data_IF_498682074828
#
_entry.id   IF_498682074828
#
_cell.length_a   1.000
_cell.length_b   1.000
_cell.length_c   1.000
_cell.angle_alpha   90.00
_cell.angle_beta   90.00
_cell.angle_gamma   90.00
#
_symmetry.space_group_name_H-M   'P 1'
#
loop_
_entity.id
_entity.type
_entity.pdbx_description
1 polymer ?
#
# COMPACT_ATOMS: atom_id res chain seq x y z
N UNK A 1 16.39 -45.35 21.44
CA UNK A 1 17.54 -44.25 21.71
C UNK A 1 18.88 -43.92 22.51
N UNK A 2 18.43 -43.23 22.96
CA UNK A 2 19.01 -42.91 24.62
C UNK A 2 19.68 -44.37 25.39
N UNK A 3 18.87 -45.32 25.58
CA UNK A 3 19.17 -46.17 26.36
C UNK A 3 20.30 -47.15 24.91
N UNK A 4 20.16 -46.99 24.22
CA UNK A 4 21.18 -48.08 23.01
C UNK A 4 22.02 -47.28 23.36
N UNK A 5 22.39 -46.06 22.90
CA UNK A 5 23.60 -45.32 23.10
C UNK A 5 24.95 -45.57 24.42
N UNK A 6 23.89 -45.58 25.19
CA UNK A 6 24.42 -45.74 26.76
C UNK A 6 24.80 -47.28 26.94
N UNK A 7 24.33 -48.31 26.28
CA UNK A 7 25.04 -49.32 26.56
C UNK A 7 26.23 -49.63 25.58
N UNK A 8 26.38 -49.41 24.43
CA UNK A 8 27.48 -49.13 23.39
C UNK A 8 28.50 -48.43 24.14
N UNK A 9 27.89 -47.49 24.89
CA UNK A 9 29.72 -46.43 25.53
C UNK A 9 30.08 -46.60 26.58
N UNK A 10 28.93 -47.77 27.63
CA UNK A 10 29.51 -48.06 28.73
C UNK A 10 29.35 -47.22 29.61
N UNK A 11 28.95 -45.94 29.40
CA UNK A 11 28.53 -44.97 30.34
C UNK A 11 27.31 -44.38 30.80
N UNK A 12 27.02 -44.78 32.09
CA UNK A 12 25.59 -44.55 32.34
C UNK A 12 24.76 -43.13 32.88
N UNK A 13 26.08 -42.35 32.55
CA UNK A 13 25.67 -40.80 33.55
C UNK A 13 25.60 -39.89 31.60
N UNK A 14 25.44 -40.37 30.64
CA UNK A 14 25.63 -39.75 29.33
C UNK A 14 24.34 -39.21 29.10
N UNK A 15 23.90 -37.82 29.63
CA UNK A 15 23.05 -36.82 29.01
C UNK A 15 23.27 -36.65 27.78
N UNK A 16 22.32 -36.89 26.74
CA UNK A 16 22.39 -36.09 25.28
C UNK A 16 20.93 -35.67 25.19
N UNK A 17 21.60 -34.03 24.96
CA UNK A 17 20.65 -32.89 24.75
C UNK A 17 20.39 -33.07 23.43
N UNK A 18 19.20 -32.82 23.10
CA UNK A 18 19.01 -33.18 21.04
C UNK A 18 18.51 -31.32 21.43
N UNK A 19 19.29 -30.62 21.25
CA UNK A 19 18.76 -28.96 20.37
C UNK A 19 18.57 -29.14 18.92
N UNK A 20 17.39 -29.17 19.10
CA UNK A 20 16.30 -28.94 17.65
C UNK A 20 16.63 -27.61 16.79
N UNK A 21 18.12 -27.33 16.39
CA UNK A 21 18.37 -25.98 15.64
C UNK A 21 17.35 -26.52 14.28
N UNK A 22 16.72 -25.33 13.89
CA UNK A 22 16.60 -25.00 12.08
C UNK A 22 17.83 -25.02 11.32
N UNK A 23 18.28 -25.79 10.55
CA UNK A 23 19.18 -25.66 9.48
C UNK A 23 19.06 -23.96 9.04
N UNK A 24 20.43 -23.61 9.17
CA UNK A 24 20.40 -22.07 8.07
C UNK A 24 19.92 -21.86 7.23
N UNK A 25 19.21 -20.80 6.70
CA UNK A 25 18.92 -20.48 5.47
C UNK A 25 19.76 -20.53 4.34
N UNK A 26 19.76 -20.80 3.23
CA UNK A 26 20.60 -21.00 1.59
C UNK A 26 20.44 -19.72 1.37
N UNK A 27 21.46 -19.35 0.94
CA UNK A 27 21.04 -17.78 -0.13
C UNK A 27 19.79 -17.48 -1.33
N UNK A 28 19.19 -18.32 -1.14
CA UNK A 28 17.94 -18.48 -2.63
C UNK A 28 17.01 -18.69 -1.48
N UNK A 29 16.94 -19.48 -0.24
CA UNK A 29 16.08 -19.00 0.80
C UNK A 29 15.77 -18.00 1.08
N UNK A 30 16.84 -17.27 2.09
CA UNK A 30 16.78 -15.93 2.37
C UNK A 30 16.47 -14.86 1.71
N UNK A 31 16.67 -14.90 0.22
CA UNK A 31 16.42 -14.17 -1.22
C UNK A 31 14.86 -14.11 -1.07
N UNK A 32 14.12 -15.43 -0.92
CA UNK A 32 12.83 -15.27 -1.42
C UNK A 32 12.04 -15.14 -0.27
N UNK A 33 12.53 -15.38 1.25
CA UNK A 33 11.67 -15.06 2.21
C UNK A 33 12.09 -13.53 2.67
N UNK A 34 12.67 -13.01 2.22
CA UNK A 34 13.25 -11.25 1.96
C UNK A 34 11.81 -10.83 1.24
N UNK A 35 11.93 -11.09 -0.40
CA UNK A 35 11.16 -11.04 -1.64
C UNK A 35 9.42 -11.22 -0.46
N UNK A 36 9.21 -12.28 -0.11
CA UNK A 36 7.77 -12.61 0.26
C UNK A 36 7.21 -11.81 1.35
N UNK A 37 8.28 -11.44 2.52
CA UNK A 37 7.99 -10.32 3.41
C UNK A 37 7.71 -9.30 2.76
N UNK A 38 8.62 -8.73 2.13
CA UNK A 38 8.34 -7.63 0.80
C UNK A 38 7.41 -7.03 0.49
N UNK A 39 7.05 -8.21 -0.61
CA UNK A 39 5.44 -8.33 -0.61
C UNK A 39 4.10 -8.29 0.18
N UNK A 40 3.98 -8.74 1.35
CA UNK A 40 3.23 -9.07 2.54
C UNK A 40 2.92 -7.65 2.70
N UNK A 41 4.18 -6.86 3.35
CA UNK A 41 4.23 -5.56 3.83
C UNK A 41 3.66 -4.66 2.76
N UNK A 42 3.94 -4.52 1.95
CA UNK A 42 3.38 -3.89 0.29
C UNK A 42 1.33 -3.78 0.13
N UNK A 43 1.33 -4.94 0.28
CA UNK A 43 -0.05 -5.16 0.50
C UNK A 43 -0.77 -4.52 1.60
N UNK A 44 0.09 -4.67 3.19
CA UNK A 44 -0.71 -4.21 4.10
C UNK A 44 -0.14 -2.27 3.86
N UNK A 45 1.08 -1.89 3.66
CA UNK A 45 1.18 -0.79 3.10
C UNK A 45 -0.27 -0.03 2.32
N UNK A 46 -0.19 -0.81 1.14
CA UNK A 46 -1.11 -0.56 0.19
C UNK A 46 -2.61 -0.06 0.74
N UNK A 47 -3.26 -1.28 1.74
CA UNK A 47 -4.37 -1.11 2.53
C UNK A 47 -4.31 0.33 3.33
N UNK A 48 -3.06 0.64 3.85
CA UNK A 48 -3.58 1.97 5.04
C UNK A 48 -3.47 2.75 4.21
N UNK A 49 -2.71 2.99 3.02
CA UNK A 49 -2.73 3.85 2.43
C UNK A 49 -3.87 4.68 1.35
N UNK A 50 -5.02 3.38 1.15
CA UNK A 50 -6.19 3.16 0.77
C UNK A 50 -7.20 3.73 1.46
N UNK A 51 -7.10 3.97 3.11
CA UNK A 51 -7.89 4.62 4.15
C UNK A 51 -7.95 5.90 3.85
N UNK A 52 -6.64 6.47 3.57
CA UNK A 52 -6.59 8.21 3.24
C UNK A 52 -7.24 8.62 2.72
N UNK A 53 -7.17 8.49 1.34
CA UNK A 53 -8.23 9.17 -0.07
C UNK A 53 -9.39 9.19 0.97
N UNK A 54 -10.01 7.91 1.15
CA UNK A 54 -11.50 7.56 1.61
C UNK A 54 -11.66 8.99 2.24
N UNK A 55 -10.87 9.24 3.59
CA UNK A 55 -11.95 10.34 4.30
C UNK A 55 -11.70 11.68 3.51
N UNK A 56 -11.05 11.73 2.48
CA UNK A 56 -10.91 12.90 1.68
C UNK A 56 -12.20 13.10 0.87
N UNK A 57 -12.49 12.37 0.40
CA UNK A 57 -13.80 12.03 -0.66
C UNK A 57 -15.18 12.52 0.28
N UNK A 58 -15.38 12.46 1.53
CA UNK A 58 -16.15 12.79 2.80
C UNK A 58 -16.09 14.09 2.97
N UNK A 59 -15.49 14.51 2.80
CA UNK A 59 -15.88 16.05 3.19
C UNK A 59 -16.01 16.79 1.39
N UNK A 60 -15.65 16.72 0.22
CA UNK A 60 -16.04 16.90 -0.86
C UNK A 60 -17.19 16.67 -1.13
N UNK A 61 -17.93 15.54 -0.83
CA UNK A 61 -19.24 14.96 -0.80
C UNK A 61 -20.32 15.75 0.34
N UNK A 62 -19.46 15.68 1.83
CA UNK A 62 -20.43 16.56 2.77
C UNK A 62 -20.89 17.89 2.43
N UNK A 63 -20.00 18.48 1.61
CA UNK A 63 -19.89 20.30 1.35
C UNK A 63 -21.14 20.75 0.05
N UNK A 64 -20.77 19.40 -1.09
CA UNK A 64 -22.14 19.56 -1.94
C UNK A 64 -23.28 18.78 -1.28
N UNK A 65 -23.53 18.25 -0.54
CA UNK A 65 -24.57 17.78 0.12
C UNK A 65 -25.47 19.26 0.85
N UNK A 66 -24.54 19.63 1.78
CA UNK A 66 -25.11 20.77 2.90
C UNK A 66 -24.93 21.82 1.90
N UNK A 67 -24.86 22.31 0.68
CA UNK A 67 -24.65 23.30 0.00
C UNK A 67 -23.50 24.51 0.12
N UNK A 68 -22.81 24.47 1.21
CA UNK A 68 -21.62 25.17 1.45
C UNK A 68 -20.87 25.46 0.74
N UNK A 69 -20.28 25.02 -0.30
CA UNK A 69 -19.83 25.43 -1.64
C UNK A 69 -20.44 26.52 -2.01
N UNK A 70 -21.49 25.99 -2.54
CA UNK A 70 -22.45 27.57 -2.80
C UNK A 70 -22.62 28.32 -2.19
N UNK A 71 -22.61 28.53 -0.71
CA UNK A 71 -22.69 29.28 0.17
C UNK A 71 -21.35 30.17 0.41
N UNK A 72 -20.37 29.72 0.18
CA UNK A 72 -18.93 29.94 0.15
C UNK A 72 -18.78 31.03 -1.54
N UNK A 73 -19.48 30.71 -2.41
CA UNK A 73 -19.05 31.16 -3.58
C UNK A 73 -19.81 32.43 -3.78
N UNK A 74 -21.21 32.59 -3.01
CA UNK A 74 -22.48 33.68 -3.10
C UNK A 74 -21.23 34.44 -2.05
N UNK A 75 -20.78 34.33 -0.66
CA UNK A 75 -19.88 35.25 -0.21
C UNK A 75 -18.63 36.12 -1.00
N UNK A 76 -18.50 35.26 -2.38
CA UNK A 76 -17.50 36.10 -3.00
C UNK A 76 -15.56 35.46 -3.13
N UNK A 77 -16.08 34.08 -2.72
CA UNK A 77 -14.87 33.10 -2.81
C UNK A 77 -14.75 32.77 -4.63
N UNK A 78 -13.53 33.43 -5.26
CA UNK A 78 -13.69 32.47 -6.49
C UNK A 78 -13.53 30.90 -6.65
N UNK A 79 -14.15 30.15 -7.62
CA UNK A 79 -14.11 28.93 -8.14
C UNK A 79 -12.63 28.37 -8.03
N UNK A 80 -11.71 29.32 -8.58
CA UNK A 80 -10.60 28.74 -8.62
C UNK A 80 -9.63 28.56 -6.96
N UNK A 81 -9.86 29.50 -6.08
CA UNK A 81 -9.51 30.07 -4.92
C UNK A 81 -9.90 28.56 -3.79
N UNK A 82 -11.30 28.44 -3.93
CA UNK A 82 -12.03 27.50 -3.61
C UNK A 82 -11.03 25.67 -3.55
N UNK A 83 -11.22 25.28 -4.71
CA UNK A 83 -10.46 24.14 -5.52
C UNK A 83 -8.83 24.16 -4.93
N UNK A 84 -8.19 25.00 -5.50
CA UNK A 84 -6.62 25.22 -4.98
C UNK A 84 -6.53 24.86 -3.52
N UNK A 85 -6.93 25.95 -2.50
CA UNK A 85 -7.47 25.46 -1.54
C UNK A 85 -7.77 24.44 -0.41
N UNK A 86 -8.84 24.04 -1.24
CA UNK A 86 -9.07 22.26 -0.73
C UNK A 86 -8.23 21.41 -0.76
N UNK A 87 -7.65 21.12 -2.40
CA UNK A 87 -6.23 20.48 -3.03
C UNK A 87 -4.90 20.78 -1.91
N UNK A 88 -4.47 21.57 -1.50
CA UNK A 88 -3.63 21.92 -0.63
C UNK A 88 -3.39 21.47 0.93
N UNK A 89 -4.97 21.65 1.21
CA UNK A 89 -5.21 21.62 2.52
C UNK A 89 -5.15 19.98 2.54
N UNK A 90 -6.07 19.17 1.86
CA UNK A 90 -6.23 17.44 1.97
C UNK A 90 -4.35 17.10 1.57
N UNK A 91 -3.73 17.77 0.40
CA UNK A 91 -2.46 17.28 0.66
C UNK A 91 -1.32 17.24 1.80
N UNK A 92 -1.88 18.54 2.55
CA UNK A 92 -0.76 18.70 3.36
C UNK A 92 -1.23 17.25 4.39
N UNK A 93 -2.84 17.53 4.91
CA UNK A 93 -3.26 15.96 5.46
C UNK A 93 -2.55 14.80 5.06
N UNK A 94 -2.53 14.06 3.67
CA UNK A 94 -1.79 13.34 3.63
C UNK A 94 -0.26 13.11 4.02
N UNK A 95 0.34 14.27 3.76
CA UNK A 95 1.53 14.32 4.01
C UNK A 95 1.95 14.15 5.61
N UNK A 96 0.98 14.69 6.24
CA UNK A 96 1.27 14.56 7.82
C UNK A 96 0.82 13.08 8.20
N UNK A 97 -0.20 12.73 7.99
CA UNK A 97 -0.97 11.29 8.16
C UNK A 97 0.45 10.30 7.42
N UNK A 98 0.84 10.42 6.30
CA UNK A 98 1.76 9.71 5.59
C UNK A 98 3.36 9.71 6.23
N UNK A 99 3.56 10.85 6.75
CA UNK A 99 5.03 11.16 7.27
C UNK A 99 5.26 9.60 8.98
N UNK A 100 4.00 10.16 9.38
CA UNK A 100 4.08 8.92 10.77
C UNK A 100 3.96 7.83 10.28
N UNK A 101 3.57 7.09 9.35
CA UNK A 101 3.07 5.73 8.46
C UNK A 101 4.43 5.72 8.29
N UNK A 102 5.83 6.17 7.59
CA UNK A 102 6.68 6.37 7.17
C UNK A 102 8.23 6.12 8.33
N UNK A 103 7.44 7.20 9.84
CA UNK A 103 8.17 6.76 10.81
C UNK A 103 8.19 5.34 11.27
N UNK A 104 6.93 5.16 11.41
CA UNK A 104 6.49 3.89 12.19
C UNK A 104 7.25 2.48 11.32
N UNK A 105 7.04 2.48 9.75
CA UNK A 105 8.12 1.34 9.07
C UNK A 105 9.38 1.34 8.98
N UNK A 106 9.84 2.80 9.60
CA UNK A 106 10.93 2.90 10.43
C UNK A 106 11.71 2.34 11.41
N UNK A 107 10.57 2.27 12.10
CA UNK A 107 10.98 1.83 13.22
C UNK A 107 11.41 -0.08 13.38
N UNK A 108 10.10 -0.38 12.82
CA UNK A 108 10.40 -1.61 12.26
C UNK A 108 11.30 -2.53 11.48
N UNK A 109 11.78 -1.81 10.59
CA UNK A 109 12.89 -1.90 10.04
C UNK A 109 12.64 -2.27 8.60
N UNK A 110 11.58 -1.85 8.01
CA UNK A 110 11.18 -2.08 6.77
C UNK A 110 11.05 -0.75 5.54
N UNK A 111 11.75 0.07 6.02
CA UNK A 111 11.88 1.41 5.42
C UNK A 111 13.09 1.43 4.65
N UNK A 112 12.51 1.82 3.40
CA UNK A 112 13.71 1.84 1.90
C UNK A 112 13.32 3.51 1.24
N UNK A 113 14.34 4.03 0.97
CA UNK A 113 14.71 5.28 0.25
C UNK A 113 13.53 5.97 -0.15
N UNK A 114 13.51 4.89 -1.58
CA UNK A 114 12.84 5.16 -2.60
C UNK A 114 11.06 4.98 -2.52
N UNK A 115 10.48 4.46 -1.03
CA UNK A 115 9.31 4.38 -0.59
C UNK A 115 9.10 5.80 -0.61
N UNK A 116 9.69 6.57 -0.15
CA UNK A 116 9.41 8.24 0.49
C UNK A 116 9.48 8.45 -1.15
N UNK A 117 10.16 8.75 -2.06
CA UNK A 117 9.52 9.35 -2.97
C UNK A 117 8.71 8.77 -3.84
N UNK A 118 8.02 7.53 -4.34
CA UNK A 118 7.02 7.21 -3.99
C UNK A 118 5.99 8.12 -3.51
N UNK A 119 6.07 7.97 -2.38
CA UNK A 119 4.95 8.66 -1.63
C UNK A 119 4.68 10.13 -1.59
N UNK A 120 5.60 10.69 -1.61
CA UNK A 120 5.85 12.01 -2.33
C UNK A 120 5.03 12.24 -3.74
N UNK A 121 5.35 11.38 -4.72
CA UNK A 121 4.73 11.79 -5.74
C UNK A 121 3.75 11.05 -5.97
N UNK A 122 2.71 10.08 -4.76
CA UNK A 122 1.50 9.59 -5.18
C UNK A 122 0.80 10.60 -4.63
N UNK A 123 1.05 11.51 -3.60
CA UNK A 123 -0.32 12.66 -3.38
C UNK A 123 -0.83 13.64 -4.18
N UNK A 124 -0.19 14.17 -4.61
CA UNK A 124 -0.90 14.94 -5.65
C UNK A 124 -1.91 14.33 -6.87
N UNK A 125 -1.88 13.17 -7.51
CA UNK A 125 -2.71 12.48 -8.32
C UNK A 125 -3.71 11.57 -7.68
N UNK A 126 -2.99 11.36 -6.40
CA UNK A 126 -4.20 10.72 -5.19
C UNK A 126 -5.48 12.00 -4.84
N UNK A 127 -4.94 12.47 -5.19
CA UNK A 127 -6.41 13.94 -4.53
C UNK A 127 -6.94 14.19 -5.48
N UNK A 128 -6.22 14.64 -6.98
CA UNK A 128 -6.72 14.74 -7.61
C UNK A 128 -8.14 13.74 -7.79
N UNK A 129 -7.50 12.45 -8.05
CA UNK A 129 -8.51 11.40 -8.30
C UNK A 129 -9.29 11.56 -7.57
N UNK A 130 -9.38 11.86 -6.41
CA UNK A 130 -10.71 11.32 -5.46
C UNK A 130 -11.59 12.32 -5.78
N UNK A 131 -11.28 13.64 -6.08
CA UNK A 131 -12.06 15.06 -6.74
C UNK A 131 -13.00 14.12 -7.84
N UNK A 132 -12.12 13.82 -8.25
CA UNK A 132 -13.06 12.94 -9.56
C UNK A 132 -14.33 12.03 -9.32
N UNK A 133 -13.60 11.55 -8.40
CA UNK A 133 -15.09 10.83 -7.64
C UNK A 133 -15.89 11.01 -6.81
N UNK A 134 -15.53 11.91 -6.00
CA UNK A 134 -16.04 12.72 -5.50
C UNK A 134 -16.94 13.59 -5.99
N UNK A 135 -17.29 13.84 -7.22
CA UNK A 135 -17.76 15.18 -8.46
C UNK A 135 -18.96 13.73 -8.53
N UNK A 136 -18.72 12.55 -8.98
CA UNK A 136 -19.47 11.80 -9.74
C UNK A 136 -20.59 11.49 -8.46
N UNK A 137 -20.77 11.29 -7.06
CA UNK A 137 -20.80 10.67 -6.62
C UNK A 137 -22.11 12.04 -5.26
N UNK A 138 -23.16 11.66 -4.90
CA UNK A 138 -24.32 12.41 -4.14
C UNK A 138 -23.74 11.52 -2.47
N UNK A 139 -23.57 11.10 -2.48
CA UNK A 139 -23.76 10.18 -0.59
C UNK A 139 -22.60 9.83 -0.67
N UNK A 140 -21.78 10.52 0.97
CA UNK A 140 -21.09 10.43 1.73
C UNK A 140 -20.38 8.88 1.73
N UNK A 141 -21.27 7.86 2.34
CA UNK A 141 -20.95 7.04 2.59
C UNK A 141 -20.71 5.82 1.25
N UNK A 142 -21.56 6.07 0.25
CA UNK A 142 -21.19 5.55 -1.26
C UNK A 142 -19.75 6.25 -1.78
N UNK A 143 -19.51 7.64 -1.66
CA UNK A 143 -18.15 7.75 -2.20
C UNK A 143 -17.46 7.19 -1.56
N UNK A 144 -17.41 6.84 -0.15
CA UNK A 144 -15.87 6.61 0.54
C UNK A 144 -15.96 5.11 0.41
N UNK A 145 -16.82 4.38 -0.11
CA UNK A 145 -16.27 2.81 -0.16
C UNK A 145 -16.49 2.28 -1.48
N UNK A 146 -16.91 3.44 -2.61
CA UNK A 146 -16.34 3.57 -4.17
C UNK A 146 -14.87 3.53 -4.44
N UNK A 147 -14.71 5.20 -3.39
CA UNK A 147 -12.66 5.03 -3.17
C UNK A 147 -12.24 3.97 -3.25
N UNK A 148 -12.27 3.14 -1.60
CA UNK A 148 -12.12 2.27 -0.72
C UNK A 148 -11.52 0.90 -1.57
N UNK A 149 -12.81 1.04 -2.40
CA UNK A 149 -13.44 -0.31 -3.28
C UNK A 149 -12.19 -0.08 -4.34
N UNK A 150 -11.96 1.11 -5.26
CA UNK A 150 -11.29 1.41 -6.43
C UNK A 150 -9.09 1.23 -6.25
N UNK A 151 -9.00 1.33 -4.66
CA UNK A 151 -8.39 1.61 -4.82
C UNK A 151 -7.54 0.29 -4.05
N UNK A 152 -8.30 -0.69 -3.48
CA UNK A 152 -8.20 -1.67 -2.85
C UNK A 152 -7.90 -3.10 -4.04
N UNK A 153 -9.24 -2.64 -4.91
CA UNK A 153 -9.14 -4.03 -6.31
C UNK A 153 -7.71 -3.62 -6.64
N UNK A 154 -7.56 -2.49 -7.89
CA UNK A 154 -6.85 -2.03 -8.85
C UNK A 154 -5.83 -1.57 -8.21
N UNK A 155 -5.64 -1.20 -6.90
CA UNK A 155 -4.34 -0.34 -6.37
C UNK A 155 -3.67 -1.48 -5.94
N UNK A 156 -4.16 -2.48 -4.70
CA UNK A 156 -3.33 -3.25 -3.96
C UNK A 156 -3.24 -4.45 -4.69
N UNK A 157 -4.60 -5.12 -5.12
CA UNK A 157 -4.81 -6.34 -5.75
C UNK A 157 -4.03 -6.28 -6.90
N UNK A 158 -4.62 -5.66 -7.50
CA UNK A 158 -4.36 -5.33 -9.15
C UNK A 158 -2.75 -4.94 -9.20
N UNK A 159 -2.45 -4.21 -8.51
CA UNK A 159 -0.85 -3.73 -8.62
C UNK A 159 0.21 -5.09 -8.54
N UNK A 160 -0.05 -6.01 -7.65
CA UNK A 160 0.42 -7.41 -6.86
C UNK A 160 -0.09 -8.61 -8.14
N UNK A 161 -1.17 -8.34 -8.73
CA UNK A 161 -1.45 -9.61 -9.33
C UNK A 161 -0.80 -9.08 -10.99
N UNK A 162 -0.63 -8.06 -11.31
CA UNK A 162 0.02 -7.72 -12.47
C UNK A 162 1.56 -7.79 -12.29
N UNK A 163 1.90 -7.92 -11.34
CA UNK A 163 3.21 -8.03 -10.68
C UNK A 163 3.96 -9.60 -10.85
N UNK A 164 2.78 -9.97 -10.10
CA UNK A 164 2.92 -11.79 -10.14
C UNK A 164 3.02 -12.18 -11.75
N UNK A 165 2.15 -11.40 -12.44
CA UNK A 165 2.04 -12.52 -13.72
C UNK A 165 3.02 -11.75 -15.04
N UNK A 166 3.54 -10.91 -14.91
CA UNK A 166 5.13 -10.36 -15.31
C UNK A 166 6.03 -11.23 -14.55
N UNK A 167 6.44 -11.91 -13.54
CA UNK A 167 7.35 -13.07 -13.08
C UNK A 167 7.02 -14.62 -14.24
N UNK A 168 5.80 -14.86 -14.99
CA UNK A 168 5.52 -15.81 -15.96
C UNK A 168 5.66 -15.46 -17.40
N UNK A 169 6.55 -16.10 -18.28
CA UNK A 169 6.49 -15.75 -19.79
C UNK A 169 5.48 -15.88 -20.35
N UNK A 170 4.70 -16.84 -20.27
CA UNK A 170 3.08 -16.78 -20.61
C UNK A 170 2.14 -15.71 -20.54
N UNK A 171 2.48 -15.36 -19.38
CA UNK A 171 1.24 -13.80 -19.28
C UNK A 171 1.78 -12.58 -19.18
N UNK A 172 3.08 -12.81 -19.64
CA UNK A 172 4.02 -11.41 -19.25
C UNK A 172 2.93 -10.25 -20.75
N UNK A 173 2.22 -10.81 -22.02
CA UNK A 173 1.55 -10.00 -22.86
C UNK A 173 0.26 -9.14 -21.95
N UNK A 174 0.33 -9.87 -21.49
CA UNK A 174 -1.65 -9.97 -20.83
C UNK A 174 -1.36 -8.83 -19.48
N UNK A 175 0.04 -9.05 -18.55
CA UNK A 175 0.15 -8.40 -17.79
C UNK A 175 0.65 -6.77 -18.09
N UNK A 176 1.49 -6.68 -19.47
CA UNK A 176 1.89 -5.64 -19.95
C UNK A 176 0.47 -4.35 -20.69
N UNK A 177 -0.62 -5.55 -20.99
CA UNK A 177 -1.69 -4.74 -21.31
C UNK A 177 -2.13 -4.18 -20.27
N UNK A 178 -2.77 -4.97 -19.35
CA UNK A 178 -3.58 -4.63 -18.02
C UNK A 178 -2.61 -3.34 -17.03
N UNK A 179 -1.30 -3.78 -17.18
CA UNK A 179 -0.74 -2.52 -16.41
C UNK A 179 -0.73 -1.06 -17.11
N UNK A 180 -0.99 -1.25 -18.72
CA UNK A 180 -1.03 0.16 -19.48
C UNK A 180 -2.61 0.60 -19.04
N UNK A 181 -3.62 0.06 -18.92
CA UNK A 181 -5.06 0.31 -18.33
C UNK A 181 -4.45 0.69 -16.69
N UNK A 182 -4.57 -0.10 -15.97
CA UNK A 182 -4.54 0.33 -14.79
C UNK A 182 -3.40 1.30 -14.47
N UNK A 183 -2.57 1.68 -15.11
CA UNK A 183 -1.79 3.02 -14.98
C UNK A 183 -2.28 4.90 -14.53
N UNK A 184 -3.91 4.63 -15.31
CA UNK A 184 -4.65 5.81 -14.93
C UNK A 184 -5.55 6.00 -13.57
N UNK A 185 -5.16 4.59 -12.62
CA UNK A 185 -5.40 4.25 -11.41
C UNK A 185 -3.93 4.47 -10.54
N UNK A 186 -4.07 6.08 -9.29
CA UNK A 186 -2.70 6.51 -8.62
C UNK A 186 -2.43 5.13 -8.47
N UNK A 187 -3.11 4.67 -7.43
CA UNK A 187 -2.82 3.81 -6.19
C UNK A 187 -2.54 2.31 -7.01
N UNK A 188 -2.83 1.76 -8.32
CA UNK A 188 -2.02 1.37 -8.74
C UNK A 188 -0.63 1.28 -9.12
N UNK A 189 -0.56 2.68 -9.57
CA UNK A 189 0.69 3.19 -10.06
C UNK A 189 2.40 3.09 -8.57
N UNK A 190 1.71 3.40 -7.67
CA UNK A 190 1.98 3.57 -6.25
C UNK A 190 2.28 1.65 -6.46
N UNK A 191 1.46 0.95 -5.51
CA UNK A 191 1.90 -0.77 -5.58
C UNK A 191 2.09 -1.33 -6.77
N UNK A 192 2.36 -0.86 -7.57
CA UNK A 192 3.23 -1.45 -9.04
C UNK A 192 4.39 -0.94 -9.09
N UNK A 193 4.99 0.77 -8.87
CA UNK A 193 6.41 0.94 -8.56
C UNK A 193 7.22 0.94 -7.89
N UNK A 194 6.30 0.29 -6.30
CA UNK A 194 6.97 -0.48 -5.14
C UNK A 194 7.38 -1.45 -5.79
N UNK A 195 6.77 -2.28 -5.95
CA UNK A 195 6.97 -3.80 -6.63
C UNK A 195 8.03 -3.70 -7.37
N UNK A 196 8.59 -2.91 -8.52
CA UNK A 196 9.76 -2.98 -9.62
C UNK A 196 10.89 -2.66 -9.14
N UNK A 197 10.50 -1.52 -7.87
CA UNK A 197 11.77 -1.14 -7.50
C UNK A 197 12.87 -2.19 -6.27
N UNK A 198 11.61 -3.27 -5.61
CA UNK A 198 11.79 -4.05 -4.97
C UNK A 198 13.10 -5.09 -5.80
N UNK A 199 12.38 -5.62 -6.90
CA UNK A 199 13.56 -6.49 -7.75
C UNK A 199 14.40 -5.73 -8.31
#
# INVERSE_FOLDING_TARGET
MKNIIRYDLEKPNLEIEVINEPLPYTNLEKKDSKQRNSTILLVFISICFTLIPANFVTIIIREKENNSKHLQIISGISLMSYWVNNFIFELAKYYIIGAICLVILKLFGFYEDYLVILYILYGPPMVAFTYIIGSLVNNEGTGQVLVILINLLFGSIGGTAVFIMRMYQKLMDTAILLAKIFRIIPSFCFCYGYNTLLN
#
